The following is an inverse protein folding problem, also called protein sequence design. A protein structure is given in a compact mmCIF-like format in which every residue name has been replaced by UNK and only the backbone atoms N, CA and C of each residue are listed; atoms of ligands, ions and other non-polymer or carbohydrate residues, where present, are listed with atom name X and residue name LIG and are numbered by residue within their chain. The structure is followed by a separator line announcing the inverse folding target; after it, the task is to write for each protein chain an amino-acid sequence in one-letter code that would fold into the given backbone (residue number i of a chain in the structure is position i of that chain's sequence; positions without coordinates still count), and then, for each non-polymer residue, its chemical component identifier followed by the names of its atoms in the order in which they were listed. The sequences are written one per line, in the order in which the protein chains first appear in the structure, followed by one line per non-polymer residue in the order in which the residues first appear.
data_IF_981541748218
#
_entry.id   IF_981541748218
#
_cell.length_a   1.000
_cell.length_b   1.000
_cell.length_c   1.000
_cell.angle_alpha   90.00
_cell.angle_beta   90.00
_cell.angle_gamma   90.00
#
_symmetry.space_group_name_H-M   'P 1'
#
loop_
_entity.id
_entity.type
_entity.pdbx_description
1 polymer ?
#
# COMPACT_ATOMS: atom_id res chain seq x y z
N UNK A 1 -6.36 -18.11 -19.31
CA UNK A 1 -6.37 -16.90 -19.65
C UNK A 1 -6.80 -15.49 -18.34
N UNK A 2 -5.83 -14.76 -17.87
CA UNK A 2 -4.36 -14.51 -18.66
C UNK A 2 -4.00 -13.45 -17.07
N UNK A 3 -3.01 -13.66 -16.35
CA UNK A 3 -2.16 -12.71 -15.77
C UNK A 3 -1.17 -13.91 -14.97
N UNK A 4 -0.03 -14.17 -15.67
CA UNK A 4 1.20 -14.49 -14.69
C UNK A 4 1.86 -13.79 -13.83
N UNK A 5 1.76 -14.20 -12.47
CA UNK A 5 2.36 -14.30 -11.31
C UNK A 5 3.48 -15.46 -10.90
N UNK A 6 4.08 -15.08 -12.27
CA UNK A 6 5.51 -15.85 -12.54
C UNK A 6 6.92 -15.14 -11.97
N UNK A 7 7.72 -15.39 -11.00
CA UNK A 7 8.84 -14.57 -10.64
C UNK A 7 8.57 -13.82 -9.77
N UNK A 8 9.02 -13.92 -8.30
CA UNK A 8 10.17 -14.11 -7.34
C UNK A 8 10.40 -15.19 -6.35
N UNK A 9 11.47 -15.52 -6.45
CA UNK A 9 12.32 -16.78 -5.77
C UNK A 9 12.60 -15.95 -4.44
N UNK A 10 12.51 -16.66 -3.21
CA UNK A 10 13.33 -17.06 -2.12
C UNK A 10 14.04 -16.15 -1.27
N UNK A 11 13.80 -14.66 -1.26
CA UNK A 11 14.10 -14.02 -0.42
C UNK A 11 13.27 -13.35 0.18
N UNK A 12 12.28 -13.16 0.13
CA UNK A 12 10.54 -12.64 0.49
C UNK A 12 10.84 -13.09 2.14
N UNK A 13 11.29 -12.29 2.59
CA UNK A 13 11.36 -12.22 4.20
C UNK A 13 10.31 -11.48 5.50
N UNK A 14 8.83 -11.42 4.80
CA UNK A 14 7.94 -11.11 5.54
C UNK A 14 7.95 -9.42 5.18
N UNK A 15 8.91 -8.75 4.15
CA UNK A 15 8.76 -7.38 4.34
C UNK A 15 8.04 -7.39 2.55
N UNK A 16 8.68 -8.37 1.47
CA UNK A 16 6.97 -8.21 0.87
C UNK A 16 5.95 -9.00 0.79
N UNK A 17 5.76 -9.97 2.35
CA UNK A 17 3.67 -9.96 2.23
C UNK A 17 3.27 -8.87 2.65
N UNK A 18 3.90 -7.65 3.49
CA UNK A 18 3.02 -6.70 4.36
C UNK A 18 2.90 -5.61 2.71
N UNK A 19 4.17 -5.50 1.82
CA UNK A 19 4.10 -4.60 0.54
C UNK A 19 2.68 -5.05 -0.31
N UNK A 20 2.60 -6.16 -0.18
CA UNK A 20 1.62 -7.43 -1.25
C UNK A 20 0.35 -6.72 -0.58
N UNK A 21 -0.14 -7.14 0.75
CA UNK A 21 -1.34 -6.59 1.39
C UNK A 21 -1.78 -5.19 1.24
N UNK A 22 -0.69 -4.63 1.56
CA UNK A 22 -1.12 -2.94 1.06
C UNK A 22 -1.54 -2.27 -0.33
N UNK A 23 -0.62 -3.07 -1.51
CA UNK A 23 -0.63 -3.31 -3.10
C UNK A 23 -2.16 -3.67 -3.04
N UNK A 24 -2.80 -4.37 -2.50
CA UNK A 24 -4.10 -5.27 -2.79
C UNK A 24 -5.13 -3.91 -2.17
N UNK A 25 -4.87 -3.78 -1.44
CA UNK A 25 -6.15 -2.82 -0.48
C UNK A 25 -5.63 -1.48 -1.75
N UNK A 26 -4.73 -0.74 -2.31
CA UNK A 26 -4.95 -0.03 -2.71
C UNK A 26 -5.63 0.06 -4.22
N UNK A 27 -5.28 -1.62 -5.11
CA UNK A 27 -5.84 -1.68 -5.97
C UNK A 27 -7.46 -2.15 -5.76
N UNK A 28 -7.89 -2.06 -4.63
CA UNK A 28 -9.60 -1.74 -4.33
C UNK A 28 -10.27 -0.82 -4.19
N UNK A 29 -9.15 -0.07 -3.35
CA UNK A 29 -9.89 1.58 -3.45
C UNK A 29 -9.55 2.78 -4.30
N UNK A 30 -8.63 2.18 -5.29
CA UNK A 30 -8.36 3.20 -6.53
C UNK A 30 -8.86 2.54 -7.69
N UNK A 31 -9.21 1.12 -7.58
CA UNK A 31 -9.50 0.30 -8.54
C UNK A 31 -9.32 0.58 -9.90
N UNK A 32 -7.74 -0.17 -9.25
CA UNK A 32 -6.60 0.03 -10.54
C UNK A 32 -6.17 -1.72 -10.62
N UNK A 33 -5.91 -1.87 -11.70
CA UNK A 33 -5.00 -3.46 -12.07
C UNK A 33 -3.91 -3.78 -11.10
N UNK A 34 -2.99 -2.90 -11.11
CA UNK A 34 -1.29 -2.39 -10.59
C UNK A 34 -0.72 -1.52 -9.92
N UNK A 35 -0.51 -1.72 -8.55
CA UNK A 35 -0.05 -0.50 -8.47
C UNK A 35 1.39 -0.91 -7.38
N UNK A 36 2.67 0.14 -8.30
CA UNK A 36 3.77 -0.11 -7.72
C UNK A 36 4.12 0.13 -6.20
N UNK A 37 5.31 -0.08 -5.71
CA UNK A 37 5.90 0.28 -4.54
C UNK A 37 5.98 1.56 -4.03
N UNK A 38 6.75 1.54 -5.14
CA UNK A 38 7.03 3.26 -5.12
C UNK A 38 6.21 4.56 -5.60
N UNK A 39 4.64 4.12 -6.10
CA UNK A 39 3.93 4.95 -6.56
C UNK A 39 3.28 5.66 -5.91
N UNK A 40 3.17 7.03 -5.83
CA UNK A 40 2.66 7.66 -5.20
C UNK A 40 0.72 8.04 -5.38
N UNK A 41 0.03 7.71 -4.27
CA UNK A 41 -0.86 7.43 -4.16
C UNK A 41 -1.85 8.45 -4.84
N UNK A 42 -1.73 10.28 -4.88
CA UNK A 42 -2.17 10.77 -5.43
C UNK A 42 -1.36 11.25 -6.86
N UNK A 43 -0.73 10.53 -7.41
CA UNK A 43 -0.03 10.20 -8.75
C UNK A 43 -1.32 9.31 -9.76
N UNK A 44 -1.68 8.25 -8.98
CA UNK A 44 -2.64 7.61 -9.45
C UNK A 44 -4.33 7.96 -9.15
N UNK A 45 -4.38 8.58 -8.64
CA UNK A 45 -5.78 9.43 -9.09
C UNK A 45 -6.06 8.77 -7.44
N UNK A 46 -4.98 8.78 -6.24
CA UNK A 46 -5.87 9.02 -5.01
C UNK A 46 -6.22 10.26 -4.33
N UNK A 47 -7.06 10.34 -3.72
CA UNK A 47 -7.80 11.89 -3.33
C UNK A 47 -7.56 11.61 -1.60
N UNK A 48 -7.72 12.82 -0.67
CA UNK A 48 -7.50 12.99 0.54
C UNK A 48 -9.05 11.82 1.05
N UNK A 49 -10.53 11.70 0.66
CA UNK A 49 -11.13 10.58 1.10
C UNK A 49 -10.21 9.29 0.56
N UNK A 50 -10.54 8.30 -0.15
CA UNK A 50 -9.90 7.72 -0.77
C UNK A 50 -8.82 6.88 0.68
N UNK A 51 -7.51 8.21 0.74
CA UNK A 51 -6.27 8.46 1.67
C UNK A 51 -7.14 7.76 3.23
N UNK A 52 -8.46 8.90 3.65
CA UNK A 52 -8.70 8.74 5.05
C UNK A 52 -9.58 6.80 4.48
N UNK A 53 -9.63 6.75 3.92
CA UNK A 53 -10.83 5.06 3.99
C UNK A 53 -9.23 3.91 3.71
N UNK A 54 -8.50 4.55 3.35
CA UNK A 54 -6.98 3.93 3.03
C UNK A 54 -6.42 3.47 4.39
N UNK A 55 -6.69 4.25 4.94
CA UNK A 55 -5.97 4.57 6.31
C UNK A 55 -7.05 3.95 7.25
N UNK A 56 -8.32 4.03 7.66
CA UNK A 56 -8.63 3.14 8.30
C UNK A 56 -8.86 1.80 8.22
N UNK A 57 -8.64 1.25 6.89
CA UNK A 57 -8.07 -0.34 6.72
C UNK A 57 -6.73 -0.30 7.37
N UNK A 58 -5.73 0.30 6.61
CA UNK A 58 -4.27 -0.09 7.12
C UNK A 58 -4.30 0.13 8.90
N UNK A 59 -5.07 0.81 9.23
CA UNK A 59 -5.01 0.63 11.13
C UNK A 59 -5.48 -0.25 11.58
N UNK A 60 -6.49 -0.48 11.07
CA UNK A 60 -7.49 -2.21 11.66
C UNK A 60 -6.76 -3.22 11.16
N UNK A 61 -6.18 -3.66 10.34
CA UNK A 61 -5.36 -4.60 9.53
C UNK A 61 -4.09 -5.24 10.07
N UNK A 62 -3.19 -3.62 10.56
CA UNK A 62 -1.65 -3.55 10.98
C UNK A 62 -1.85 -2.99 12.40
N UNK A 63 -3.24 -2.49 13.00
CA UNK A 63 -3.01 -2.41 14.53
C UNK A 63 -2.19 -1.05 15.14
N UNK A 64 -1.45 -0.50 14.17
CA UNK A 64 -1.14 1.11 13.85
C UNK A 64 -1.95 2.25 13.66
N UNK A 65 -1.68 2.97 14.28
CA UNK A 65 -2.32 4.44 14.41
C UNK A 65 -1.21 5.05 13.00
N UNK A 66 -1.28 5.48 12.01
CA UNK A 66 -0.58 6.69 11.42
C UNK A 66 -1.72 7.96 10.69
N UNK A 67 -1.09 8.79 11.13
CA UNK A 67 -1.61 10.15 11.19
C UNK A 67 -1.62 10.61 9.67
N UNK A 68 -2.59 11.20 8.80
CA UNK A 68 -3.00 11.40 8.01
C UNK A 68 -1.96 12.33 7.14
N UNK A 69 -1.31 13.45 8.23
CA UNK A 69 -0.41 14.37 8.49
C UNK A 69 0.89 13.83 7.88
N UNK A 70 1.25 12.66 8.45
CA UNK A 70 2.52 12.07 8.56
C UNK A 70 2.67 11.33 6.87
N UNK A 71 1.53 11.00 5.93
CA UNK A 71 1.32 10.18 5.09
C UNK A 71 0.81 11.34 3.95
N UNK A 72 0.66 12.55 4.21
CA UNK A 72 -0.28 13.48 3.09
C UNK A 72 0.97 13.72 1.98
N UNK A 73 2.11 14.09 2.13
CA UNK A 73 2.82 14.40 1.23
C UNK A 73 4.09 12.79 1.08
N UNK A 74 3.90 12.39 -0.84
CA UNK A 74 4.50 11.22 -1.11
C UNK A 74 4.38 9.94 -0.54
N UNK A 75 2.79 9.66 -0.01
CA UNK A 75 2.67 8.31 0.18
C UNK A 75 2.75 7.41 -0.93
N UNK A 76 3.94 6.15 -0.65
CA UNK A 76 4.05 4.91 -1.48
C UNK A 76 3.66 3.98 -0.45
N UNK A 77 3.74 2.54 -0.82
CA UNK A 77 3.65 1.48 -0.43
C UNK A 77 5.07 1.36 1.35
N UNK A 78 5.94 1.69 0.24
CA UNK A 78 7.40 1.37 0.84
C UNK A 78 7.24 2.33 2.19
N UNK A 79 6.39 3.57 2.16
CA UNK A 79 6.69 4.39 3.23
C UNK A 79 6.01 4.10 4.47
N UNK A 80 4.60 3.58 3.77
CA UNK A 80 4.01 3.08 5.24
C UNK A 80 4.48 1.47 5.54
N UNK A 81 5.29 0.94 4.95
CA UNK A 81 5.85 -0.51 5.46
C UNK A 81 6.70 0.13 6.71
N UNK A 82 8.00 1.22 5.92
CA UNK A 82 8.75 1.73 6.81
C UNK A 82 8.17 2.16 8.03
N UNK A 83 6.80 2.64 8.30
CA UNK A 83 6.12 3.08 9.40
C UNK A 83 5.55 2.03 10.52
N UNK A 84 5.65 0.84 9.43
CA UNK A 84 5.47 -0.49 10.42
C UNK A 84 6.34 -1.18 10.89
N UNK A 85 7.66 -0.89 10.39
CA UNK A 85 8.76 -2.18 10.86
C UNK A 85 9.55 -0.93 11.77
N UNK A 86 9.34 0.49 12.23
CA UNK A 86 9.85 1.65 12.94
C UNK A 86 9.04 0.99 14.15
#
# INVERSE_FOLDING_TARGET
MDCVIEKTEARASSAQERTAVLADIWKTILNVDSVGVDVEFFDIGGNSILLLAMLEVVQEKLGKEVALEDLAEGITIEKIDSFLVA
#
